data_IF_455759136780
#
_entry.id   IF_455759136780
#
_cell.length_a   1.000
_cell.length_b   1.000
_cell.length_c   1.000
_cell.angle_alpha   90.00
_cell.angle_beta   90.00
_cell.angle_gamma   90.00
#
_symmetry.space_group_name_H-M   'P 1'
#
loop_
_entity.id
_entity.type
_entity.pdbx_description
1 polymer ?
#
# COMPACT_ATOMS: atom_id res chain seq x y z
N UNK A 1 -4.58 0.10 23.33
CA UNK A 1 -3.24 1.12 22.69
C UNK A 1 -2.16 0.40 22.19
N UNK A 2 -1.90 -0.50 23.21
CA UNK A 2 -0.73 -1.72 21.78
C UNK A 2 -1.33 -2.22 20.50
N UNK A 3 -2.13 -2.46 20.00
CA UNK A 3 -2.12 -2.63 18.54
C UNK A 3 -2.05 -2.02 17.30
N UNK A 4 -2.01 -0.51 17.95
CA UNK A 4 -1.51 0.67 16.46
C UNK A 4 0.04 -0.06 16.13
N UNK A 5 1.35 -0.53 16.93
CA UNK A 5 2.39 -0.57 16.26
C UNK A 5 2.69 -1.52 15.80
N UNK A 6 1.82 -2.43 15.48
CA UNK A 6 2.06 -3.49 14.20
C UNK A 6 1.77 -3.07 12.84
N UNK A 7 0.70 -2.41 12.76
CA UNK A 7 0.40 -1.52 11.29
C UNK A 7 1.92 -1.32 11.02
N UNK A 8 2.91 -0.52 12.14
CA UNK A 8 4.17 -0.07 11.26
C UNK A 8 5.23 -1.04 10.88
N UNK A 9 5.32 -2.11 11.16
CA UNK A 9 6.51 -3.17 10.44
C UNK A 9 6.21 -3.20 9.41
N UNK A 10 5.28 -3.51 8.45
CA UNK A 10 5.06 -3.91 7.37
C UNK A 10 5.77 -2.91 5.85
N UNK A 11 5.09 -1.74 7.10
CA UNK A 11 5.47 -0.41 6.41
C UNK A 11 6.81 -0.12 6.19
N UNK A 12 7.63 -0.25 7.29
CA UNK A 12 9.38 -0.55 7.68
C UNK A 12 10.19 -1.22 6.67
N UNK A 13 9.23 -2.55 5.78
CA UNK A 13 9.98 -3.55 4.63
C UNK A 13 10.26 -2.70 3.49
N UNK A 14 9.00 -1.90 3.69
CA UNK A 14 9.52 -0.66 1.60
C UNK A 14 10.62 -0.04 2.32
N UNK A 15 11.32 0.48 3.31
CA UNK A 15 12.10 1.07 3.28
C UNK A 15 13.71 0.50 3.69
N UNK A 16 13.61 -0.85 3.56
CA UNK A 16 14.66 -1.36 3.38
C UNK A 16 15.05 -1.57 2.38
N UNK A 17 14.66 -1.28 1.23
CA UNK A 17 14.83 -2.23 -0.24
C UNK A 17 15.53 -0.42 -1.02
N UNK A 18 16.94 -0.62 -0.62
CA UNK A 18 17.42 0.86 -1.28
C UNK A 18 17.23 1.38 -2.82
N UNK A 19 15.79 0.52 -3.43
CA UNK A 19 15.39 1.39 -4.32
C UNK A 19 14.71 2.38 -4.54
N UNK A 20 14.47 2.52 -3.30
CA UNK A 20 13.37 3.72 -2.98
C UNK A 20 13.92 5.51 -3.29
N UNK A 21 15.66 5.16 -3.29
CA UNK A 21 15.96 6.17 -3.59
C UNK A 21 16.51 6.48 -5.14
N UNK A 22 15.85 5.54 -6.21
CA UNK A 22 16.13 6.26 -7.21
C UNK A 22 14.88 6.44 -7.82
N UNK A 23 13.87 6.81 -7.18
CA UNK A 23 12.64 7.27 -7.80
C UNK A 23 12.64 8.68 -8.27
N UNK A 24 12.51 9.01 -9.02
CA UNK A 24 12.83 10.57 -10.07
C UNK A 24 11.28 11.14 -9.73
N UNK A 25 11.26 12.38 -8.90
CA UNK A 25 10.41 13.23 -8.40
C UNK A 25 9.30 13.59 -9.87
N UNK A 26 8.35 13.93 -9.99
CA UNK A 26 7.60 14.99 -10.71
C UNK A 26 7.74 16.05 -10.32
N UNK A 27 8.21 16.69 -11.54
CA UNK A 27 9.01 18.35 -11.86
C UNK A 27 9.92 18.60 -11.86
N UNK A 28 10.89 17.30 -11.33
CA UNK A 28 12.80 17.24 -12.06
C UNK A 28 12.53 17.58 -13.72
N UNK A 29 13.60 18.40 -14.22
CA UNK A 29 14.12 18.68 -15.57
C UNK A 29 13.96 17.31 -16.81
N UNK A 30 13.69 16.83 -16.30
CA UNK A 30 13.67 15.24 -16.80
C UNK A 30 12.42 14.99 -17.68
N UNK A 31 12.16 14.75 -18.81
CA UNK A 31 11.08 14.17 -19.77
C UNK A 31 10.26 13.43 -19.19
N UNK A 32 9.08 13.77 -19.58
CA UNK A 32 8.02 13.33 -18.49
C UNK A 32 7.76 11.84 -18.78
N UNK A 33 8.18 11.08 -20.33
CA UNK A 33 8.20 10.11 -20.70
C UNK A 33 8.86 9.15 -20.22
N UNK A 34 10.28 9.92 -20.19
CA UNK A 34 11.59 9.03 -19.53
C UNK A 34 11.74 8.78 -18.27
N UNK A 35 11.07 9.85 -17.79
CA UNK A 35 10.92 9.85 -15.81
C UNK A 35 9.62 8.25 -15.42
N UNK A 36 8.68 8.71 -16.40
CA UNK A 36 7.50 7.34 -16.21
C UNK A 36 7.88 6.18 -16.37
N UNK A 37 8.68 5.82 -17.69
CA UNK A 37 9.57 4.56 -17.80
C UNK A 37 10.75 3.91 -16.97
N UNK A 38 11.41 5.17 -16.52
CA UNK A 38 11.93 4.79 -15.32
C UNK A 38 11.24 4.39 -14.04
N UNK A 39 10.41 5.22 -13.72
CA UNK A 39 9.99 4.51 -12.55
C UNK A 39 8.70 3.59 -12.92
N UNK A 40 8.60 3.11 -13.90
CA UNK A 40 7.42 1.87 -14.45
C UNK A 40 8.82 0.75 -14.07
N UNK A 41 10.52 0.85 -14.70
CA UNK A 41 10.94 -0.43 -14.37
C UNK A 41 11.41 -0.53 -12.61
N UNK A 42 11.55 0.60 -12.22
CA UNK A 42 12.01 0.78 -10.82
C UNK A 42 10.53 0.02 -10.02
N UNK A 43 8.98 0.14 -10.57
CA UNK A 43 7.75 -0.66 -10.17
C UNK A 43 8.12 -2.36 -10.18
N UNK A 44 8.40 -2.14 -10.99
CA UNK A 44 8.43 -4.12 -11.44
C UNK A 44 9.43 -5.14 -10.84
N UNK A 45 10.73 -4.20 -10.72
CA UNK A 45 11.47 -4.67 -9.81
C UNK A 45 10.79 -4.64 -8.36
N UNK A 46 10.51 -3.89 -7.70
CA UNK A 46 10.15 -3.94 -6.49
C UNK A 46 8.56 -4.93 -6.56
N UNK A 47 7.86 -5.33 -7.37
CA UNK A 47 6.64 -6.03 -7.38
C UNK A 47 7.75 -7.59 -7.93
N UNK A 48 8.74 -7.77 -8.18
CA UNK A 48 9.74 -9.29 -8.77
C UNK A 48 10.29 -9.68 -7.18
N UNK A 49 10.66 -8.51 -6.39
CA UNK A 49 11.55 -8.88 -5.17
C UNK A 49 10.64 -8.43 -3.60
N UNK A 50 9.41 -8.39 -3.80
CA UNK A 50 8.18 -8.45 -2.60
C UNK A 50 7.58 -9.77 -2.78
N UNK A 51 7.01 -10.40 -3.91
CA UNK A 51 6.70 -11.39 -4.51
C UNK A 51 7.19 -12.75 -4.05
N UNK A 52 8.79 -12.41 -3.75
CA UNK A 52 9.55 -13.89 -3.20
C UNK A 52 9.48 -14.15 -2.28
N UNK A 53 8.88 -13.04 -1.08
CA UNK A 53 8.77 -13.00 0.16
C UNK A 53 7.47 -12.87 0.42
N UNK A 54 6.63 -13.36 0.08
CA UNK A 54 5.02 -13.75 -0.42
C UNK A 54 4.77 -15.31 0.16
N UNK A 55 3.34 -15.79 0.92
CA UNK A 55 3.08 -14.71 1.84
C UNK A 55 3.99 -14.34 3.10
N UNK A 56 3.35 -12.79 3.31
CA UNK A 56 3.55 -12.53 4.93
C UNK A 56 2.80 -11.57 5.44
N UNK A 57 3.14 -12.39 6.68
CA UNK A 57 2.44 -12.14 7.93
C UNK A 57 2.46 -10.39 8.39
N UNK A 58 1.21 -9.72 8.56
CA UNK A 58 1.65 -8.66 9.07
C UNK A 58 1.08 -8.32 10.25
N UNK A 59 0.21 -9.11 10.86
CA UNK A 59 -0.32 -9.18 12.22
C UNK A 59 -1.11 -10.31 12.42
N UNK A 60 -2.02 -10.69 13.61
CA UNK A 60 -2.31 -12.07 13.97
C UNK A 60 -3.41 -12.32 13.43
N UNK A 61 -3.85 -11.25 12.50
CA UNK A 61 -5.17 -11.62 11.89
C UNK A 61 -4.74 -11.17 10.25
N UNK A 62 -3.99 -11.00 9.55
CA UNK A 62 -3.84 -10.35 8.34
C UNK A 62 -2.55 -10.31 7.98
N UNK A 63 -2.36 -11.59 6.89
CA UNK A 63 -1.15 -11.42 5.92
C UNK A 63 -1.23 -10.64 4.65
N UNK A 64 0.00 -10.62 4.05
CA UNK A 64 0.01 -9.95 2.71
C UNK A 64 0.00 -10.98 1.53
N UNK A 65 -0.96 -11.57 1.12
CA UNK A 65 -0.77 -12.88 -0.03
C UNK A 65 -0.54 -11.89 -1.68
N UNK A 66 -0.09 -11.08 -1.76
CA UNK A 66 0.43 -10.65 -3.19
C UNK A 66 0.59 -8.99 -3.57
N UNK A 67 1.30 -8.49 -4.47
CA UNK A 67 1.44 -7.38 -5.29
C UNK A 67 1.32 -8.02 -6.49
N UNK A 68 0.95 -6.73 -7.12
CA UNK A 68 1.44 -6.34 -8.69
C UNK A 68 1.70 -4.95 -8.97
N UNK A 69 1.46 -4.50 -10.00
CA UNK A 69 1.74 -3.35 -10.68
C UNK A 69 0.45 -2.87 -11.66
N UNK A 70 0.05 -2.13 -12.35
CA UNK A 70 -0.44 -1.61 -13.10
C UNK A 70 0.04 -0.31 -13.95
N UNK A 71 1.05 -0.24 -14.26
CA UNK A 71 1.86 1.00 -14.74
C UNK A 71 2.36 1.65 -13.81
N UNK A 72 2.17 2.84 -13.14
CA UNK A 72 2.33 3.88 -12.23
C UNK A 72 2.03 3.27 -10.72
N UNK A 73 0.49 2.06 -10.70
CA UNK A 73 0.25 1.98 -9.50
C UNK A 73 0.73 0.61 -8.84
N UNK A 74 0.96 0.25 -7.78
CA UNK A 74 1.27 -0.34 -7.37
C UNK A 74 0.04 -0.57 -6.19
N UNK A 75 -0.21 -2.78 -6.21
CA UNK A 75 -1.50 -2.97 -5.81
C UNK A 75 -0.71 -4.13 -4.74
N UNK A 76 -1.19 -3.94 -3.71
CA UNK A 76 -1.21 -4.62 -1.98
C UNK A 76 -1.95 -5.42 -2.27
N UNK A 77 -1.61 -6.72 -2.09
CA UNK A 77 -3.39 -7.53 -1.67
C UNK A 77 -2.87 -8.11 -0.18
N UNK A 78 -3.97 -7.98 0.23
CA UNK A 78 -3.63 -8.51 1.60
C UNK A 78 -5.42 -9.67 2.16
N UNK A 79 -5.39 -10.39 3.12
CA UNK A 79 -5.88 -10.78 3.46
C UNK A 79 -6.17 -11.07 4.96
N UNK A 80 -7.98 -10.87 5.51
CA UNK A 80 -7.85 -10.67 6.71
C UNK A 80 -8.67 -12.16 7.22
N UNK A 81 -7.80 -12.36 8.57
CA UNK A 81 -9.42 -13.75 8.62
C UNK A 81 -10.08 -12.69 10.12
N UNK A 82 -11.65 -12.75 9.35
CA UNK A 82 -12.56 -12.15 10.35
C UNK A 82 -12.98 -13.09 11.07
N UNK A 83 -12.70 -13.92 11.64
CA UNK A 83 -13.08 -14.52 12.63
C UNK A 83 -14.33 -14.94 12.39
N UNK A 84 -15.58 -14.83 13.41
CA UNK A 84 -16.89 -14.87 13.01
C UNK A 84 -17.45 -14.12 12.47
N UNK A 85 -16.98 -13.04 12.36
CA UNK A 85 -17.87 -11.71 11.76
C UNK A 85 -18.16 -12.06 10.34
N UNK A 86 -19.12 -11.44 9.77
CA UNK A 86 -19.39 -12.11 8.43
C UNK A 86 -18.72 -10.96 7.84
N UNK A 87 -18.30 -10.94 6.36
CA UNK A 87 -18.06 -9.87 5.29
C UNK A 87 -18.85 -8.38 5.83
N UNK A 88 -20.02 -8.61 5.53
CA UNK A 88 -20.70 -7.66 5.46
C UNK A 88 -20.49 -6.95 6.76
N UNK A 89 -20.79 -7.42 8.01
CA UNK A 89 -19.96 -6.74 9.52
C UNK A 89 -19.16 -6.15 9.63
N UNK A 90 -17.81 -7.04 8.68
CA UNK A 90 -16.54 -6.26 8.82
C UNK A 90 -16.51 -4.89 7.84
N UNK A 91 -17.12 -4.99 6.67
CA UNK A 91 -17.11 -3.82 5.85
C UNK A 91 -18.18 -2.45 6.49
N UNK A 92 -19.06 -2.70 7.24
CA UNK A 92 -19.79 -1.62 7.83
C UNK A 92 -19.21 -1.38 8.74
N UNK A 93 -18.58 -2.14 9.58
CA UNK A 93 -18.29 -1.18 11.27
C UNK A 93 -16.54 -1.06 10.94
N UNK A 94 -15.80 -1.65 10.05
CA UNK A 94 -14.14 -1.10 10.26
C UNK A 94 -14.00 -0.22 8.82
N UNK A 95 -14.51 -0.75 7.87
CA UNK A 95 -14.14 0.26 6.75
C UNK A 95 -12.91 1.71 6.90
N UNK A 96 -14.46 2.42 7.68
CA UNK A 96 -13.66 4.42 7.93
C UNK A 96 -12.55 3.87 9.08
N UNK A 97 -12.72 3.08 9.92
CA UNK A 97 -11.17 3.15 11.13
C UNK A 97 -10.63 2.50 10.09
N UNK A 98 -10.21 1.69 9.21
CA UNK A 98 -9.16 0.96 8.44
C UNK A 98 -8.67 2.02 7.19
N UNK A 99 -9.65 2.88 6.72
CA UNK A 99 -9.24 4.05 5.69
C UNK A 99 -8.52 4.91 6.63
N UNK A 100 -9.29 5.44 7.70
CA UNK A 100 -8.17 6.61 8.45
C UNK A 100 -6.68 6.07 8.56
N UNK A 101 -6.53 4.65 9.40
CA UNK A 101 -5.38 3.69 9.38
C UNK A 101 -4.33 3.64 8.32
N UNK A 102 -4.71 2.93 7.50
CA UNK A 102 -4.15 2.80 6.28
C UNK A 102 -3.43 4.51 5.50
N UNK A 103 -4.31 5.11 5.33
CA UNK A 103 -4.03 6.62 4.57
C UNK A 103 -2.92 6.81 5.53
N UNK A 104 -3.32 7.05 6.53
CA UNK A 104 -2.45 8.03 7.30
C UNK A 104 -0.68 6.76 7.72
N UNK A 105 -0.92 5.96 7.78
CA UNK A 105 0.71 4.97 7.58
C UNK A 105 1.06 5.24 6.13
N UNK A 106 0.53 4.92 5.06
CA UNK A 106 1.01 4.80 3.75
C UNK A 106 1.53 6.38 3.45
N UNK A 107 0.75 7.43 3.49
CA UNK A 107 1.13 8.70 3.24
C UNK A 107 2.52 8.96 4.06
N UNK A 108 2.89 8.62 5.32
CA UNK A 108 4.11 8.57 6.03
C UNK A 108 4.81 7.84 5.68
N UNK A 109 5.04 6.95 5.18
CA UNK A 109 5.73 5.98 5.11
C UNK A 109 6.47 5.80 3.47
N UNK A 110 5.09 6.16 2.73
CA UNK A 110 5.64 5.67 1.14
C UNK A 110 5.46 7.36 0.66
N UNK A 111 6.13 8.34 1.46
CA UNK A 111 5.93 9.66 1.07
C UNK A 111 6.74 9.83 -0.70
N UNK A 112 8.01 8.96 -1.02
CA UNK A 112 9.24 9.13 -2.12
C UNK A 112 8.60 8.54 -3.07
N UNK A 113 7.43 7.99 -2.97
CA UNK A 113 6.63 6.57 -4.47
C UNK A 113 5.65 7.69 -4.35
N UNK A 114 4.59 8.37 -3.42
CA UNK A 114 3.77 9.19 -3.78
C UNK A 114 4.44 10.24 -5.11
N UNK A 115 5.31 11.21 -4.25
CA UNK A 115 6.04 12.35 -5.16
C UNK A 115 6.57 11.73 -6.39
N UNK A 116 6.83 10.80 -6.57
CA UNK A 116 7.32 10.18 -7.59
C UNK A 116 6.33 9.60 -9.13
N UNK A 117 4.95 10.50 -8.11
CA UNK A 117 3.72 10.11 -9.01
C UNK A 117 2.77 8.84 -9.04
N UNK A 118 3.77 7.66 -7.93
CA UNK A 118 3.24 6.61 -8.11
C UNK A 118 1.99 6.31 -7.19
N UNK A 119 0.97 5.31 -7.76
CA UNK A 119 -0.13 5.57 -6.94
C UNK A 119 -0.04 3.95 -6.10
N UNK A 120 -1.01 4.23 -4.59
CA UNK A 120 -1.08 3.13 -4.15
C UNK A 120 -2.12 2.40 -3.80
N UNK A 121 -2.31 0.99 -3.85
CA UNK A 121 -3.54 0.81 -3.89
C UNK A 121 -3.40 -0.40 -2.46
N UNK A 122 -4.14 -0.58 -1.72
CA UNK A 122 -3.98 -1.42 -0.28
C UNK A 122 -5.31 -2.33 -0.78
N UNK A 123 -5.66 -3.39 -1.27
CA UNK A 123 -7.07 -4.60 -1.39
C UNK A 123 -6.81 -5.19 -0.57
N UNK A 124 -7.80 -5.33 0.79
CA UNK A 124 -8.22 -5.96 1.87
C UNK A 124 -8.97 -7.22 1.62
N UNK A 125 -9.15 -8.56 1.06
CA UNK A 125 -9.85 -9.85 0.80
C UNK A 125 -9.60 -10.28 2.27
N UNK A 126 -11.72 -10.65 2.72
CA UNK A 126 -11.43 -12.04 3.14
C UNK A 126 -10.85 -13.47 3.26
N UNK A 127 -10.08 -13.90 4.27
CA UNK A 127 -8.91 -14.59 4.30
C UNK A 127 -10.13 -16.35 3.52
N UNK A 128 -11.13 -16.01 4.29
CA UNK A 128 -12.55 -17.24 4.17
C UNK A 128 -13.39 -17.83 2.70
N UNK A 129 -14.07 -16.48 2.40
CA UNK A 129 -14.11 -15.78 1.25
C UNK A 129 -13.84 -15.73 0.06
N UNK A 130 -12.81 -15.51 0.36
CA UNK A 130 -11.84 -14.60 -0.86
C UNK A 130 -12.33 -13.02 -1.85
N UNK A 131 -13.72 -13.01 -1.08
CA UNK A 131 -14.16 -11.24 -1.60
C UNK A 131 -13.22 -10.49 -0.96
N UNK A 132 -13.30 -8.90 -1.85
CA UNK A 132 -12.78 -8.05 -1.31
C UNK A 132 -13.86 -7.03 -0.14
N UNK A 133 -12.88 -7.02 0.71
CA UNK A 133 -13.40 -6.33 1.97
C UNK A 133 -13.68 -4.41 2.31
N UNK A 134 -12.20 -4.09 1.34
CA UNK A 134 -11.97 -3.03 1.31
C UNK A 134 -10.63 -2.72 0.52
N UNK A 135 -10.96 -1.63 -0.06
CA UNK A 135 -10.14 -0.89 -1.05
C UNK A 135 -9.78 0.36 -1.00
N UNK A 136 -8.37 0.77 -0.48
CA UNK A 136 -8.15 2.26 -0.44
C UNK A 136 -6.56 2.59 -1.32
N UNK A 137 -7.32 3.57 -2.17
CA UNK A 137 -6.16 4.26 -2.79
C UNK A 137 -5.73 5.68 -2.50
N UNK A 138 -4.50 5.59 -2.21
CA UNK A 138 -3.11 6.59 -2.06
C UNK A 138 -2.76 7.80 -3.11
N UNK A 139 -2.75 8.57 -3.25
CA UNK A 139 -2.05 9.51 -3.89
C UNK A 139 -1.27 10.50 -3.53
N UNK A 140 -0.26 10.95 -4.03
CA UNK A 140 0.15 12.26 -3.12
C UNK A 140 -1.02 13.68 -2.91
N UNK A 141 -1.99 14.01 -4.12
CA UNK A 141 -2.67 14.55 -4.02
C UNK A 141 -3.48 14.25 -2.48
N UNK A 142 -4.40 13.19 -2.28
CA UNK A 142 -5.05 12.87 -1.00
C UNK A 142 -4.17 13.07 0.38
N UNK A 143 -3.12 12.50 0.05
CA UNK A 143 -2.22 12.83 1.32
C UNK A 143 -1.64 13.88 1.64
N UNK A 144 -1.56 15.30 0.75
CA UNK A 144 -1.33 16.77 0.61
C UNK A 144 -2.88 17.20 1.49
N UNK A 145 -4.41 16.83 1.51
CA UNK A 145 -5.48 16.94 1.94
C UNK A 145 -5.71 16.82 3.14
N UNK A 146 -5.19 15.50 3.43
CA UNK A 146 -4.69 15.04 5.05
C UNK A 146 -4.42 16.23 5.95
N UNK A 147 -2.99 16.75 5.78
CA UNK A 147 -2.03 17.54 6.24
C UNK A 147 -3.20 18.94 6.79
N UNK A 148 -4.00 19.38 6.16
CA UNK A 148 -5.29 20.08 6.23
C UNK A 148 -6.29 20.39 7.16
N UNK A 149 -6.65 19.30 7.57
CA UNK A 149 -7.38 18.77 8.95
C UNK A 149 -6.57 18.49 10.12
#
# INVERSE_FOLDING_TARGET
MRRLLLLGTVIMLLSSFGYATELIKNGSEYPIDKLREKNQKIIKMVVSEISKQLPQKVDKYTQMTGIRDNNLTLIYTFEINTGAKSDESVKKDDKKRMEKSVTRGVCQSSKRFLEAGVTLTYEYLSASTKKELFAFTMTQKKCKDLKDD
#
